data_IF_875673749722
#
_entry.id   IF_875673749722
#
_cell.length_a   1.000
_cell.length_b   1.000
_cell.length_c   1.000
_cell.angle_alpha   90.00
_cell.angle_beta   90.00
_cell.angle_gamma   90.00
#
_symmetry.space_group_name_H-M   'P 1'
#
loop_
_entity.id
_entity.type
_entity.pdbx_description
1 polymer ?
#
# COMPACT_ATOMS: atom_id res chain seq x y z
N UNK A 1 -7.03 3.72 -9.12
CA UNK A 1 -7.07 3.21 -7.86
C UNK A 1 -7.76 4.13 -6.94
N UNK A 2 -7.28 5.26 -7.28
CA UNK A 2 -7.79 6.58 -6.32
C UNK A 2 -9.29 7.41 -6.50
N UNK A 3 -9.95 6.32 -7.48
CA UNK A 3 -11.76 6.30 -7.62
C UNK A 3 -12.08 6.02 -7.02
N UNK A 4 -11.93 4.79 -6.10
CA UNK A 4 -12.25 3.98 -5.19
C UNK A 4 -11.98 4.38 -3.95
N UNK A 5 -11.69 5.59 -3.47
CA UNK A 5 -10.99 6.53 -2.40
C UNK A 5 -12.53 6.56 -1.34
N UNK A 6 -13.19 7.59 -2.52
CA UNK A 6 -14.69 8.22 -1.90
C UNK A 6 -15.39 6.91 -0.98
N UNK A 7 -15.47 5.51 -1.80
CA UNK A 7 -16.10 4.61 -1.14
C UNK A 7 -15.39 4.20 0.79
N UNK A 8 -14.11 4.46 0.51
CA UNK A 8 -13.30 3.58 1.98
C UNK A 8 -13.67 5.07 2.87
N UNK A 9 -13.98 6.12 2.31
CA UNK A 9 -14.58 7.46 3.17
C UNK A 9 -15.62 8.05 3.45
N UNK A 10 -16.84 6.90 2.94
CA UNK A 10 -18.12 7.35 3.40
C UNK A 10 -18.69 6.93 4.43
N UNK A 11 -18.03 6.73 5.24
CA UNK A 11 -18.57 6.40 6.64
C UNK A 11 -18.19 7.45 7.54
N UNK A 12 -18.90 8.15 8.18
CA UNK A 12 -18.68 8.93 9.12
C UNK A 12 -17.78 8.90 10.30
N UNK A 13 -16.58 9.56 10.33
CA UNK A 13 -15.69 9.11 11.22
C UNK A 13 -13.97 8.26 10.67
N UNK A 14 -14.61 8.00 9.27
CA UNK A 14 -14.20 7.03 8.83
C UNK A 14 -12.11 7.74 8.24
N UNK A 15 -12.56 9.40 8.34
CA UNK A 15 -10.93 10.32 8.13
C UNK A 15 -10.32 10.55 9.09
N UNK A 16 -10.94 10.25 10.36
CA UNK A 16 -10.08 10.28 11.37
C UNK A 16 -8.94 9.19 11.85
N UNK A 17 -9.59 7.87 11.21
CA UNK A 17 -9.00 6.50 11.43
C UNK A 17 -7.92 6.47 10.75
N UNK A 18 -6.74 6.26 11.39
CA UNK A 18 -5.19 6.26 10.85
C UNK A 18 -5.35 5.11 10.21
N UNK A 19 -6.06 4.17 10.32
CA UNK A 19 -5.79 2.64 9.84
C UNK A 19 -6.76 2.62 8.27
N UNK A 20 -7.75 2.83 8.07
CA UNK A 20 -8.34 3.79 6.78
C UNK A 20 -7.23 4.74 5.86
N UNK A 21 -6.84 5.90 6.57
CA UNK A 21 -5.77 6.57 5.70
C UNK A 21 -4.48 5.44 5.47
N UNK A 22 -4.02 4.54 6.22
CA UNK A 22 -2.65 3.49 6.05
C UNK A 22 -3.07 3.02 5.07
N UNK A 23 -4.49 2.22 4.99
CA UNK A 23 -4.78 1.69 3.71
C UNK A 23 -4.99 2.37 2.67
N UNK A 24 -5.07 3.31 2.41
CA UNK A 24 -5.33 4.43 1.26
C UNK A 24 -4.01 4.88 0.74
N UNK A 25 -2.93 5.02 1.36
CA UNK A 25 -1.53 5.70 1.53
C UNK A 25 -1.11 4.11 0.85
N UNK A 26 -1.79 2.89 1.28
CA UNK A 26 -1.33 1.82 1.13
C UNK A 26 -1.42 2.01 -0.68
N UNK A 27 -2.59 1.17 -1.06
CA UNK A 27 -2.99 1.39 -2.09
C UNK A 27 -2.69 2.56 -3.20
N UNK A 28 -2.41 3.73 -2.75
CA UNK A 28 -1.34 4.55 -3.40
C UNK A 28 -0.24 4.41 -3.63
N UNK A 29 0.68 4.31 -3.48
CA UNK A 29 1.83 4.03 -2.98
C UNK A 29 2.03 2.24 -3.60
N UNK A 30 1.08 1.24 -3.79
CA UNK A 30 1.04 -0.09 -4.79
C UNK A 30 1.91 0.43 -6.05
N UNK A 31 0.82 1.02 -6.90
CA UNK A 31 1.50 1.54 -8.64
C UNK A 31 3.14 2.08 -8.53
N UNK A 32 3.34 2.85 -7.75
CA UNK A 32 4.32 3.45 -7.66
C UNK A 32 5.75 2.40 -7.15
N UNK A 33 5.51 1.41 -6.16
CA UNK A 33 6.52 0.95 -6.02
C UNK A 33 6.26 -0.11 -6.98
N UNK A 34 5.38 -0.76 -7.44
CA UNK A 34 5.85 -1.45 -8.33
C UNK A 34 6.46 -1.05 -9.83
N UNK A 35 5.94 -0.05 -10.49
CA UNK A 35 6.71 1.02 -11.56
C UNK A 35 8.04 0.93 -10.75
N UNK A 36 8.61 1.50 -9.55
CA UNK A 36 10.06 1.39 -9.01
C UNK A 36 10.82 0.40 -9.11
N UNK A 37 10.19 -0.84 -8.82
CA UNK A 37 10.28 -2.34 -8.39
C UNK A 37 11.11 -2.95 -10.29
N UNK A 38 10.47 -2.57 -10.96
CA UNK A 38 10.34 -2.76 -12.76
C UNK A 38 12.22 -1.65 -13.11
N UNK A 39 11.46 -0.89 -12.95
CA UNK A 39 12.61 0.37 -13.23
C UNK A 39 13.57 0.35 -12.89
N UNK A 40 14.23 0.50 -11.66
CA UNK A 40 14.97 0.56 -10.90
C UNK A 40 16.26 -0.75 -10.67
N UNK A 41 16.14 -1.91 -11.32
CA UNK A 41 16.61 -2.90 -11.46
C UNK A 41 17.48 -2.74 -13.11
N UNK A 42 16.95 -2.29 -13.71
CA UNK A 42 17.31 -2.14 -15.17
C UNK A 42 17.86 -0.92 -14.87
N UNK A 43 17.83 0.50 -14.61
CA UNK A 43 18.74 0.91 -14.31
C UNK A 43 20.12 0.83 -13.55
N UNK A 44 20.02 0.05 -12.41
CA UNK A 44 21.09 -0.33 -11.64
C UNK A 44 22.02 -1.82 -12.40
N UNK A 45 21.29 -2.06 -13.14
CA UNK A 45 22.19 -3.29 -14.06
C UNK A 45 22.93 -3.96 -13.75
N UNK A 46 24.38 -3.07 -13.48
CA UNK A 46 25.33 -3.19 -13.03
C UNK A 46 26.01 -3.30 -11.26
N UNK A 47 25.06 -3.33 -10.80
CA UNK A 47 25.52 -3.78 -9.65
C UNK A 47 24.68 -5.03 -8.98
N UNK A 48 25.98 -5.86 -8.46
CA UNK A 48 25.72 -6.90 -7.88
C UNK A 48 24.33 -7.33 -7.33
N UNK A 49 23.71 -6.13 -6.67
CA UNK A 49 22.65 -6.29 -5.59
C UNK A 49 21.53 -5.82 -6.33
N UNK A 50 21.45 -5.41 -7.51
CA UNK A 50 19.89 -4.63 -8.12
C UNK A 50 19.05 -5.42 -7.87
N UNK A 51 19.22 -7.06 -7.56
CA UNK A 51 18.21 -8.09 -7.93
C UNK A 51 16.84 -7.45 -6.73
N UNK A 52 17.58 -7.10 -5.33
CA UNK A 52 16.62 -7.02 -4.32
C UNK A 52 15.64 -5.64 -4.42
N UNK A 53 16.30 -4.89 -5.45
CA UNK A 53 14.70 -3.74 -6.03
C UNK A 53 14.09 -4.44 -6.68
N UNK A 54 13.97 -5.60 -6.71
CA UNK A 54 12.77 -6.53 -7.35
C UNK A 54 11.90 -6.92 -6.14
N UNK A 55 12.55 -7.02 -4.71
CA UNK A 55 11.38 -6.97 -3.41
C UNK A 55 10.57 -5.62 -3.37
N UNK A 56 10.98 -4.77 -4.05
CA UNK A 56 9.88 -3.30 -3.79
C UNK A 56 8.74 -3.94 -4.24
N UNK A 57 8.35 -4.93 -5.11
CA UNK A 57 6.86 -4.52 -5.88
C UNK A 57 6.49 -5.79 -4.51
N UNK A 58 7.12 -6.77 -4.30
CA UNK A 58 6.64 -7.87 -2.92
C UNK A 58 6.73 -6.91 -1.14
N UNK A 59 7.17 -5.86 -1.24
CA UNK A 59 7.33 -5.05 -0.15
C UNK A 59 5.59 -3.99 -0.35
N UNK A 60 5.42 -3.91 -1.43
CA UNK A 60 3.89 -3.12 -2.04
C UNK A 60 2.86 -4.05 -1.36
N UNK A 61 3.16 -5.58 -2.00
CA UNK A 61 2.03 -6.32 -1.43
C UNK A 61 2.21 -6.63 0.01
N UNK A 62 3.01 -6.66 0.56
CA UNK A 62 3.31 -6.54 2.33
C UNK A 62 2.36 -5.73 3.13
N UNK A 63 2.89 -4.50 2.30
CA UNK A 63 2.36 -2.93 3.17
C UNK A 63 0.36 -3.10 3.07
N UNK A 64 -0.02 -3.46 1.49
CA UNK A 64 -1.22 -3.70 1.53
C UNK A 64 -1.81 -4.71 2.44
N UNK A 65 -1.56 -5.80 2.59
CA UNK A 65 -1.75 -7.28 3.27
C UNK A 65 -1.96 -6.57 4.82
N UNK A 66 -0.66 -5.74 5.38
CA UNK A 66 -0.85 -5.45 6.32
C UNK A 66 -1.67 -4.29 6.64
N UNK A 67 -2.10 -3.57 6.03
CA UNK A 67 -2.87 -2.39 6.39
C UNK A 67 -4.31 -3.04 6.14
N UNK A 68 -4.59 -4.36 5.63
CA UNK A 68 -5.98 -5.11 5.45
C UNK A 68 -6.11 -5.77 7.27
N UNK A 69 -4.94 -6.36 7.53
CA UNK A 69 -5.07 -7.12 8.69
C UNK A 69 -5.30 -6.52 9.50
N UNK A 70 -4.15 -4.97 9.75
CA UNK A 70 -4.52 -4.24 10.78
C UNK A 70 -5.68 -3.64 10.99
N UNK A 71 -6.80 -2.87 10.07
CA UNK A 71 -7.95 -3.08 9.75
C UNK A 71 -8.51 -3.86 10.27
N UNK A 72 -8.97 -5.66 9.85
CA UNK A 72 -9.41 -6.20 10.14
C UNK A 72 -9.37 -6.97 11.84
N UNK A 73 -8.14 -6.65 12.16
CA UNK A 73 -7.73 -7.22 14.20
C UNK A 73 -8.19 -5.87 14.73
N UNK A 74 -7.93 -4.63 14.42
CA UNK A 74 -8.05 -3.51 15.33
C UNK A 74 -9.77 -3.12 15.02
N UNK A 75 -10.67 -3.01 13.79
CA UNK A 75 -11.24 -2.56 13.66
C UNK A 75 -12.82 -3.75 12.92
N UNK A 76 -12.54 -4.98 13.41
CA UNK A 76 -13.47 -5.94 12.99
C UNK A 76 -13.53 -5.62 11.13
N UNK A 77 -13.07 -5.00 10.19
CA UNK A 77 -12.79 -4.45 8.49
C UNK A 77 -13.72 -3.59 8.71
N UNK A 78 -14.20 -2.95 9.87
CA UNK A 78 -14.72 -1.52 9.83
C UNK A 78 -14.06 -1.04 9.29
N UNK A 79 -14.26 0.47 8.14
CA UNK A 79 -13.47 1.50 7.85
C UNK A 79 -13.54 2.98 9.31
N UNK A 80 -15.05 3.07 9.94
CA UNK A 80 -14.93 3.90 10.88
C UNK A 80 -14.69 2.54 12.80
N UNK A 81 -13.88 3.58 12.70
CA UNK A 81 -13.63 2.76 14.74
C UNK A 81 -12.83 4.35 15.01
#
# INVERSE_FOLDING_TARGET
MVMFSPMMFDAPGSDDNVYTQFLFFSVLAFPVLCLLGAILPWIFRRHPKSIWLYGLSGLAIGLLILAIVLLSVQCGGDFAC
#
